data_IF_346576863006
#
_entry.id   IF_346576863006
#
_cell.length_a   1.000
_cell.length_b   1.000
_cell.length_c   1.000
_cell.angle_alpha   90.00
_cell.angle_beta   90.00
_cell.angle_gamma   90.00
#
_symmetry.space_group_name_H-M   'P 1'
#
loop_
_entity.id
_entity.type
_entity.pdbx_description
1 polymer ?
#
# COMPACT_ATOMS: atom_id res chain seq x y z
N UNK A 1 8.70 16.49 -27.83
CA UNK A 1 9.79 17.03 -27.96
C UNK A 1 11.11 16.58 -26.91
N UNK A 2 12.48 15.72 -27.56
CA UNK A 2 13.40 15.42 -27.11
C UNK A 2 13.82 16.19 -25.78
N UNK A 3 14.02 15.76 -24.25
CA UNK A 3 14.74 16.11 -23.25
C UNK A 3 15.93 17.00 -23.70
N UNK A 4 16.26 18.43 -23.40
CA UNK A 4 17.51 19.29 -23.35
C UNK A 4 17.76 19.62 -21.77
N UNK A 5 19.29 19.27 -22.05
CA UNK A 5 19.89 19.62 -20.82
C UNK A 5 19.78 21.07 -20.78
N UNK A 6 19.50 21.66 -19.47
CA UNK A 6 19.76 23.23 -19.47
C UNK A 6 20.70 23.58 -18.41
N UNK A 7 21.17 22.90 -17.31
CA UNK A 7 21.70 23.35 -16.61
C UNK A 7 23.00 22.54 -16.00
N UNK A 8 23.41 22.43 -14.72
CA UNK A 8 23.90 21.50 -14.09
C UNK A 8 23.41 22.07 -12.33
N UNK A 9 23.25 21.07 -11.37
CA UNK A 9 23.27 21.48 -10.47
C UNK A 9 23.76 20.37 -9.85
N UNK A 10 24.02 20.40 -8.06
CA UNK A 10 24.81 20.01 -7.01
C UNK A 10 24.34 18.89 -7.35
N UNK A 11 25.47 17.26 -7.51
CA UNK A 11 25.59 15.75 -7.34
C UNK A 11 24.56 15.13 -6.59
N UNK A 12 24.49 15.74 -5.58
CA UNK A 12 24.02 15.50 -4.02
C UNK A 12 22.32 15.98 -4.16
N UNK A 13 22.35 16.26 -5.28
CA UNK A 13 20.94 17.20 -5.72
C UNK A 13 19.86 15.98 -6.80
N UNK A 14 19.28 15.26 -6.03
CA UNK A 14 18.74 14.78 -7.40
C UNK A 14 17.08 14.33 -7.14
N UNK A 15 16.05 14.66 -8.22
CA UNK A 15 14.96 14.15 -8.18
C UNK A 15 13.96 14.81 -9.27
N UNK A 16 12.92 14.64 -9.40
CA UNK A 16 11.90 15.12 -10.61
C UNK A 16 10.92 16.61 -10.02
N UNK A 17 10.97 17.13 -11.00
CA UNK A 17 9.76 17.96 -10.58
C UNK A 17 8.90 17.85 -11.68
N UNK A 18 7.12 17.44 -11.63
CA UNK A 18 6.45 17.45 -12.49
C UNK A 18 5.52 18.63 -12.34
N UNK A 19 5.21 19.70 -13.10
CA UNK A 19 4.02 20.40 -13.27
C UNK A 19 3.13 20.15 -14.32
N UNK A 20 1.60 20.35 -13.77
CA UNK A 20 0.97 19.80 -15.17
C UNK A 20 -0.83 21.24 -14.86
N UNK A 21 -0.94 20.95 -15.77
CA UNK A 21 -2.74 21.57 -15.95
C UNK A 21 -3.41 20.30 -16.90
N UNK A 22 -4.81 20.45 -16.49
CA UNK A 22 -5.73 19.35 -17.55
C UNK A 22 -5.96 20.12 -18.61
N UNK A 23 -6.06 19.93 -19.74
CA UNK A 23 -6.24 20.24 -21.42
C UNK A 23 -8.17 20.50 -21.36
N UNK A 24 -8.43 21.30 -21.49
CA UNK A 24 -9.89 22.00 -21.51
C UNK A 24 -10.58 21.39 -22.74
N UNK A 25 -9.37 21.13 -23.76
CA UNK A 25 -10.24 20.23 -24.97
C UNK A 25 -10.15 19.24 -25.00
N UNK A 26 -9.98 18.69 -23.94
CA UNK A 26 -9.38 17.05 -23.70
C UNK A 26 -10.47 16.77 -22.78
N UNK A 27 -10.29 17.17 -21.41
CA UNK A 27 -11.70 16.98 -20.15
C UNK A 27 -12.48 18.15 -20.31
N UNK A 28 -13.28 17.90 -20.77
CA UNK A 28 -14.72 18.55 -20.77
C UNK A 28 -15.34 19.14 -20.25
N UNK A 29 -15.58 18.18 -18.99
CA UNK A 29 -16.40 18.41 -18.22
C UNK A 29 -15.56 19.11 -16.81
N UNK A 30 -14.36 18.82 -16.39
CA UNK A 30 -13.83 19.22 -15.24
C UNK A 30 -12.09 19.53 -15.82
N UNK A 31 -11.48 20.53 -15.15
CA UNK A 31 -10.38 20.50 -15.42
C UNK A 31 -9.70 20.80 -13.80
N UNK A 32 -10.54 20.45 -12.87
CA UNK A 32 -10.22 21.16 -11.77
C UNK A 32 -10.21 19.75 -11.24
N UNK A 33 -9.04 19.75 -10.51
CA UNK A 33 -8.37 18.20 -9.63
C UNK A 33 -8.88 18.89 -8.15
N UNK A 34 -9.15 17.42 -7.83
CA UNK A 34 -9.70 17.39 -6.32
C UNK A 34 -8.53 17.52 -5.09
N UNK A 35 -7.81 18.04 -4.51
CA UNK A 35 -6.84 18.03 -3.54
C UNK A 35 -6.93 17.00 -2.83
N UNK A 36 -7.59 16.69 -1.93
CA UNK A 36 -7.75 15.49 -1.26
C UNK A 36 -7.43 14.44 -1.40
N UNK A 37 -8.13 14.28 -3.04
CA UNK A 37 -7.47 12.86 -3.50
C UNK A 37 -6.25 12.96 -4.25
N UNK A 38 -5.42 13.66 -4.33
CA UNK A 38 -4.39 13.70 -4.72
C UNK A 38 -3.18 13.56 -3.62
N UNK A 39 -3.71 14.56 -2.42
CA UNK A 39 -3.17 14.27 -1.08
C UNK A 39 -3.18 13.59 -0.64
N UNK A 40 -4.00 12.43 -0.71
CA UNK A 40 -4.30 10.77 -0.19
C UNK A 40 -3.68 9.73 -1.31
N UNK A 41 -3.60 10.44 -2.27
CA UNK A 41 -3.01 9.19 -3.29
C UNK A 41 -0.96 9.47 -3.10
N UNK A 42 -1.06 10.65 -2.88
CA UNK A 42 0.41 10.97 -2.58
C UNK A 42 1.20 10.28 -1.07
N UNK A 43 0.50 10.65 -0.49
CA UNK A 43 0.64 10.07 0.90
C UNK A 43 0.68 8.26 0.98
N UNK A 44 -0.03 8.04 0.05
CA UNK A 44 -0.33 6.53 0.07
C UNK A 44 0.90 5.59 -1.07
N UNK A 45 1.81 7.01 -1.76
CA UNK A 45 2.65 6.48 -2.27
C UNK A 45 4.40 6.71 -1.90
N UNK A 46 4.13 7.61 -1.24
CA UNK A 46 5.06 7.59 0.53
C UNK A 46 5.63 6.15 1.09
N UNK A 47 4.14 6.19 1.71
CA UNK A 47 4.13 4.88 2.20
C UNK A 47 4.76 3.73 2.12
N UNK A 48 4.02 3.34 0.64
CA UNK A 48 4.51 2.38 -0.05
C UNK A 48 6.13 2.34 -1.01
N UNK A 49 6.57 3.32 -0.54
CA UNK A 49 8.15 4.10 -1.36
C UNK A 49 8.83 3.84 -0.16
N UNK A 50 9.60 3.33 1.01
CA UNK A 50 10.26 3.43 2.33
C UNK A 50 11.47 4.66 1.75
N UNK A 51 11.43 5.63 2.26
CA UNK A 51 12.26 6.86 2.06
C UNK A 51 12.16 7.74 0.92
N UNK A 52 11.15 7.49 0.11
CA UNK A 52 11.21 8.77 -0.81
C UNK A 52 10.45 9.07 -0.03
N UNK A 53 11.14 11.09 -0.82
CA UNK A 53 10.06 12.08 -0.34
C UNK A 53 9.03 12.79 -1.38
N UNK A 54 8.54 12.75 -1.22
CA UNK A 54 7.51 13.83 -2.10
C UNK A 54 6.78 15.23 -1.54
N UNK A 55 7.08 16.12 -2.55
CA UNK A 55 6.58 17.44 -2.15
C UNK A 55 5.08 17.58 -2.94
N UNK A 56 4.50 17.88 -2.85
CA UNK A 56 3.14 18.16 -3.12
C UNK A 56 2.76 19.34 -3.01
N UNK A 57 2.15 20.29 -4.14
CA UNK A 57 2.29 21.44 -4.08
C UNK A 57 0.96 22.10 -5.12
N UNK A 58 -0.36 22.81 -4.38
CA UNK A 58 -1.62 22.87 -5.32
C UNK A 58 -1.65 24.17 -5.19
N UNK A 59 -1.46 24.77 -6.49
CA UNK A 59 -1.15 26.17 -6.70
C UNK A 59 -2.06 27.26 -6.76
N UNK A 60 -3.17 26.44 -6.48
CA UNK A 60 -4.58 26.98 -6.73
C UNK A 60 -5.03 27.38 -4.94
N UNK A 61 -4.46 27.23 -4.59
CA UNK A 61 -4.83 27.15 -3.23
C UNK A 61 -4.12 28.56 -2.21
N UNK A 62 -5.11 29.48 -1.79
CA UNK A 62 -4.70 30.39 -1.30
C UNK A 62 -4.20 30.71 0.26
N UNK A 63 -4.09 29.71 0.90
CA UNK A 63 -4.13 29.60 2.26
C UNK A 63 -2.44 28.44 2.20
N UNK A 64 -1.38 29.11 2.40
CA UNK A 64 0.01 28.40 2.58
C UNK A 64 0.20 27.22 3.18
N UNK A 65 -0.77 27.22 4.38
CA UNK A 65 -0.23 25.91 5.10
C UNK A 65 -1.39 24.64 4.66
N UNK A 66 -1.90 24.74 3.65
CA UNK A 66 -2.91 23.80 2.71
C UNK A 66 -2.00 23.49 1.33
N UNK A 67 -1.10 25.04 1.07
CA UNK A 67 -0.65 24.81 -0.35
C UNK A 67 0.16 23.64 -0.60
N UNK A 68 1.16 23.29 0.48
CA UNK A 68 2.35 22.65 0.47
C UNK A 68 2.31 21.43 1.25
N UNK A 69 2.80 20.54 1.04
CA UNK A 69 3.14 19.41 1.82
C UNK A 69 4.34 18.30 1.58
N UNK A 70 4.61 17.67 2.47
CA UNK A 70 5.79 16.84 2.35
C UNK A 70 5.55 15.62 3.03
N UNK A 71 5.79 14.19 2.18
CA UNK A 71 5.78 12.98 2.91
C UNK A 71 6.73 12.57 2.86
N UNK A 72 7.40 12.08 3.58
CA UNK A 72 8.83 11.10 3.98
C UNK A 72 7.92 10.34 4.99
N UNK A 73 8.47 8.84 4.86
CA UNK A 73 8.10 7.68 5.84
C UNK A 73 9.09 6.66 5.45
N UNK A 74 10.07 6.84 7.08
CA UNK A 74 11.25 5.86 6.48
C UNK A 74 10.64 4.62 7.20
N UNK A 75 9.84 4.32 7.69
CA UNK A 75 9.47 3.30 8.47
C UNK A 75 8.47 2.59 6.94
N UNK A 76 7.58 3.28 6.52
CA UNK A 76 7.18 2.76 5.12
C UNK A 76 6.33 1.90 5.96
N UNK A 77 5.55 0.64 5.15
CA UNK A 77 4.58 -0.46 5.55
C UNK A 77 4.04 -0.26 7.09
N UNK A 78 5.38 -0.19 7.39
CA UNK A 78 5.19 0.12 9.35
C UNK A 78 4.55 1.05 9.78
N UNK A 79 4.67 2.10 9.34
CA UNK A 79 3.98 3.26 9.81
C UNK A 79 2.62 3.26 8.82
N UNK A 80 2.42 3.18 7.62
CA UNK A 80 1.24 2.89 6.96
C UNK A 80 0.09 1.93 7.79
N UNK A 81 0.41 0.98 8.45
CA UNK A 81 -0.10 0.42 9.45
C UNK A 81 -0.42 0.74 10.55
N UNK A 82 0.44 1.87 11.33
CA UNK A 82 0.23 2.83 12.31
C UNK A 82 -0.50 3.96 12.30
N UNK A 83 -0.92 4.44 10.59
CA UNK A 83 -1.24 5.37 10.25
C UNK A 83 -3.00 4.81 10.24
N UNK A 84 -3.11 3.15 9.48
CA UNK A 84 -4.36 2.78 9.56
C UNK A 84 -5.14 3.21 10.92
N UNK A 85 -4.23 2.15 11.81
CA UNK A 85 -4.56 2.02 13.21
C UNK A 85 -4.33 3.14 13.90
N UNK A 86 -4.37 4.06 14.07
CA UNK A 86 -4.21 5.63 14.76
C UNK A 86 -5.69 5.67 15.60
N UNK A 87 -6.96 5.07 15.28
CA UNK A 87 -7.86 4.99 15.92
C UNK A 87 -8.31 4.03 16.64
N UNK A 88 -7.91 2.83 16.66
CA UNK A 88 -7.94 1.46 17.24
C UNK A 88 -6.99 1.32 17.91
N UNK A 89 -7.75 0.47 18.76
CA UNK A 89 -7.18 0.13 20.13
C UNK A 89 -6.17 -2.11 19.19
N UNK A 90 -4.42 -1.57 19.51
CA UNK A 90 -3.89 -3.05 18.71
C UNK A 90 -3.96 -3.83 19.87
N UNK A 91 -4.31 -5.13 19.83
CA UNK A 91 -4.25 -6.28 20.86
C UNK A 91 -2.70 -6.14 21.26
N UNK A 92 -1.71 -5.86 20.14
CA UNK A 92 -0.01 -6.18 20.08
C UNK A 92 0.93 -4.88 19.73
N UNK A 93 2.00 -4.84 20.62
CA UNK A 93 2.49 -3.38 20.82
C UNK A 93 3.41 -3.41 18.90
N UNK A 94 3.85 -4.64 18.77
CA UNK A 94 4.66 -4.67 17.63
C UNK A 94 3.79 -4.93 16.37
N UNK A 95 4.05 -3.88 15.67
CA UNK A 95 3.94 -4.28 14.05
C UNK A 95 4.67 -5.60 13.19
N UNK A 96 3.76 -6.71 12.52
CA UNK A 96 4.38 -7.57 11.87
C UNK A 96 5.04 -7.20 10.87
N UNK A 97 6.09 -7.07 10.63
CA UNK A 97 6.86 -7.05 8.94
C UNK A 97 7.49 -8.12 8.40
N UNK A 98 7.07 -8.54 7.41
CA UNK A 98 7.86 -9.65 6.43
C UNK A 98 8.27 -9.25 5.09
N UNK A 99 9.10 -9.76 4.55
CA UNK A 99 9.79 -8.64 2.94
C UNK A 99 10.35 -9.86 2.87
N UNK A 100 10.30 -10.55 0.90
CA UNK A 100 10.84 -11.59 0.87
C UNK A 100 10.74 -11.40 -1.10
N UNK A 101 11.53 -11.72 -1.61
CA UNK A 101 12.05 -12.17 -3.14
C UNK A 101 12.15 -13.13 -3.70
N UNK A 102 11.31 -13.48 -4.70
CA UNK A 102 11.34 -14.99 -5.49
C UNK A 102 11.05 -14.63 -7.04
N UNK A 103 12.27 -15.26 -7.90
CA UNK A 103 11.60 -14.89 -9.26
C UNK A 103 11.53 -13.94 -9.97
N UNK A 104 12.10 -13.23 -9.12
CA UNK A 104 12.21 -11.41 -9.57
C UNK A 104 10.91 -10.73 -8.69
N UNK A 105 9.81 -10.93 -8.26
CA UNK A 105 9.05 -11.06 -7.71
C UNK A 105 9.08 -10.07 -6.27
N UNK A 106 8.98 -8.95 -5.37
CA UNK A 106 9.32 -8.57 -4.21
C UNK A 106 8.18 -8.27 -3.64
N UNK A 107 7.99 -8.92 -2.42
CA UNK A 107 6.66 -9.32 -1.71
C UNK A 107 6.94 -8.17 -0.40
N UNK A 108 6.11 -7.27 0.09
CA UNK A 108 6.04 -6.41 2.06
C UNK A 108 4.76 -6.64 2.40
N UNK A 109 4.81 -7.18 3.54
CA UNK A 109 3.64 -7.04 4.30
C UNK A 109 4.15 -6.50 5.79
N UNK A 110 3.27 -5.73 5.43
CA UNK A 110 2.87 -5.57 7.01
C UNK A 110 1.59 -5.40 7.79
N UNK A 111 1.55 -5.70 8.91
CA UNK A 111 0.11 -5.80 9.49
C UNK A 111 0.45 -6.18 11.08
N UNK A 112 -1.00 -5.89 12.04
CA UNK A 112 -1.37 -5.57 12.97
C UNK A 112 -2.93 -6.05 13.49
N UNK A 113 -3.10 -6.90 13.96
CA UNK A 113 -4.46 -7.28 15.00
C UNK A 113 -5.01 -6.02 15.79
N UNK A 114 -5.98 -5.70 16.34
CA UNK A 114 -6.65 -4.58 16.86
C UNK A 114 -8.07 -5.15 17.84
N UNK A 115 -8.71 -4.30 18.28
CA UNK A 115 -9.77 -5.22 19.33
C UNK A 115 -11.03 -4.76 18.40
N UNK A 116 -10.95 -4.69 16.94
CA UNK A 116 -12.46 -4.66 16.14
C UNK A 116 -12.41 -5.74 15.40
N UNK A 117 -13.65 -6.19 15.00
CA UNK A 117 -13.84 -7.35 14.42
C UNK A 117 -14.07 -7.65 12.72
N UNK A 118 -13.95 -6.19 12.06
CA UNK A 118 -13.80 -5.94 10.83
C UNK A 118 -12.61 -6.01 10.23
N UNK A 119 -11.77 -6.99 8.91
CA UNK A 119 -10.95 -6.92 8.58
C UNK A 119 -10.35 -6.02 7.83
N UNK A 120 -9.54 -5.40 7.83
CA UNK A 120 -8.79 -4.01 6.80
C UNK A 120 -7.82 -4.45 5.64
N UNK A 121 -7.67 -5.01 4.94
CA UNK A 121 -6.75 -5.66 4.06
C UNK A 121 -6.44 -4.88 2.63
N UNK A 122 -5.43 -4.16 2.64
CA UNK A 122 -5.24 -3.47 1.34
C UNK A 122 -4.21 -4.21 0.45
N UNK A 123 -4.37 -4.12 -1.07
CA UNK A 123 -3.60 -4.87 -1.59
C UNK A 123 -2.64 -4.11 -2.64
N UNK A 124 -2.03 -4.08 -3.18
CA UNK A 124 -0.96 -3.40 -3.81
C UNK A 124 -0.40 -4.23 -5.02
N UNK A 125 0.24 -3.85 -6.13
CA UNK A 125 1.01 -3.94 -7.11
C UNK A 125 1.41 -2.78 -8.31
N UNK A 126 3.02 -2.94 -7.79
CA UNK A 126 3.72 -1.60 -8.42
C UNK A 126 2.76 -0.57 -8.15
N UNK A 127 2.80 -0.01 -6.85
CA UNK A 127 2.21 0.66 -5.87
C UNK A 127 0.61 1.09 -6.32
N UNK A 128 -0.20 0.33 -7.58
CA UNK A 128 -1.49 0.29 -7.65
C UNK A 128 -2.27 -0.12 -6.76
N UNK A 129 -3.29 -0.07 -6.20
CA UNK A 129 -4.46 0.04 -5.47
C UNK A 129 -5.53 -1.31 -6.08
N UNK A 130 -5.16 -2.93 -5.34
CA UNK A 130 -5.83 -3.30 -6.54
C UNK A 130 -6.82 -3.76 -5.28
N UNK A 131 -8.13 -2.44 -5.65
CA UNK A 131 -8.87 -2.99 -4.28
C UNK A 131 -10.28 -3.82 -4.44
N UNK A 132 -9.92 -5.00 -5.40
CA UNK A 132 -10.60 -6.23 -5.85
C UNK A 132 -9.73 -7.52 -5.91
N UNK A 133 -8.97 -7.06 -5.25
CA UNK A 133 -8.10 -7.92 -4.50
C UNK A 133 -7.08 -8.59 -5.81
N UNK A 134 -7.08 -9.89 -5.96
CA UNK A 134 -5.89 -10.92 -6.80
C UNK A 134 -5.47 -11.74 -5.89
N UNK A 135 -4.17 -12.37 -6.96
CA UNK A 135 -3.87 -13.54 -7.00
C UNK A 135 -2.78 -13.82 -5.07
N UNK A 136 -2.15 -12.26 -5.34
CA UNK A 136 -1.16 -11.67 -3.93
C UNK A 136 -1.87 -11.84 -3.01
N UNK A 137 -3.26 -10.95 -2.41
CA UNK A 137 -3.94 -11.21 -1.57
C UNK A 137 -4.47 -11.97 -1.16
N UNK A 138 -4.91 -13.23 -1.81
CA UNK A 138 -5.96 -14.98 -2.13
C UNK A 138 -4.02 -16.00 -1.20
N UNK A 139 -3.48 -15.43 -1.82
CA UNK A 139 -1.70 -16.17 -1.95
C UNK A 139 -1.60 -15.99 -0.21
N UNK A 140 -1.57 -14.40 0.47
CA UNK A 140 -1.74 -13.83 1.75
C UNK A 140 -2.40 -14.71 2.69
N UNK A 141 -3.60 -14.43 2.26
CA UNK A 141 -4.65 -15.43 3.09
C UNK A 141 -4.54 -16.57 3.70
N UNK A 142 -3.96 -17.30 2.54
CA UNK A 142 -4.12 -19.17 2.72
C UNK A 142 -2.85 -18.79 3.41
N UNK A 143 -1.74 -17.87 3.27
CA UNK A 143 -0.50 -18.52 3.71
C UNK A 143 -0.72 -18.32 5.17
N UNK A 144 -1.36 -17.31 5.90
CA UNK A 144 -2.22 -16.55 7.11
C UNK A 144 -2.74 -17.91 7.66
N UNK A 145 -3.60 -17.98 6.91
CA UNK A 145 -4.24 -19.51 7.69
C UNK A 145 -3.54 -20.42 8.05
N UNK A 146 -2.73 -20.99 6.98
CA UNK A 146 -1.69 -22.26 7.16
C UNK A 146 -1.39 -22.03 8.87
N UNK A 147 -0.16 -20.85 7.95
CA UNK A 147 0.72 -20.84 9.46
C UNK A 147 0.12 -20.76 10.71
N UNK A 148 -0.91 -20.03 11.32
CA UNK A 148 -1.61 -19.97 12.32
C UNK A 148 -2.32 -21.40 13.14
N UNK A 149 -2.93 -22.18 11.72
CA UNK A 149 -2.91 -23.17 12.27
C UNK A 149 -2.09 -24.24 12.57
N UNK A 150 -1.03 -24.05 11.86
CA UNK A 150 0.44 -25.25 11.76
C UNK A 150 0.97 -25.16 13.56
N UNK A 151 1.11 -23.59 13.42
CA UNK A 151 1.70 -23.15 14.86
C UNK A 151 0.33 -23.48 16.14
N UNK A 152 -0.63 -23.56 16.33
CA UNK A 152 -1.69 -23.93 16.67
C UNK A 152 -1.63 -25.66 17.45
N UNK A 153 -1.57 -26.14 16.35
CA UNK A 153 -1.17 -27.80 16.81
C UNK A 153 -0.15 -27.27 16.92
N UNK A 154 0.98 -27.40 16.45
CA UNK A 154 2.76 -27.40 16.97
C UNK A 154 2.60 -26.63 18.73
N UNK A 155 1.94 -25.79 18.60
CA UNK A 155 2.39 -25.16 20.21
C UNK A 155 0.64 -26.08 21.03
N UNK A 156 -0.12 -27.05 21.03
CA UNK A 156 -0.64 -27.79 21.44
C UNK A 156 -1.88 -26.90 21.57
N UNK A 157 -2.80 -25.76 20.75
CA UNK A 157 -3.47 -25.25 21.40
C UNK A 157 -4.72 -25.56 20.48
N UNK A 158 -4.63 -26.55 20.15
CA UNK A 158 -5.89 -26.93 19.13
C UNK A 158 -6.53 -28.61 19.70
N UNK A 159 -6.97 -28.95 20.07
CA UNK A 159 -7.05 -30.50 20.27
C UNK A 159 -7.15 -31.58 18.90
N UNK A 160 -6.51 -32.79 18.98
CA UNK A 160 -6.40 -34.01 18.08
C UNK A 160 -7.10 -33.61 17.11
N UNK A 161 -8.44 -33.95 17.72
CA UNK A 161 -9.78 -33.65 17.26
C UNK A 161 -10.98 -32.74 16.67
N UNK A 162 -10.32 -31.65 16.91
CA UNK A 162 -10.46 -30.07 17.02
C UNK A 162 -10.55 -29.35 15.76
N UNK A 163 -11.33 -29.26 15.10
CA UNK A 163 -11.02 -28.61 14.03
C UNK A 163 -10.25 -26.86 13.48
N UNK A 164 -9.51 -26.79 12.84
CA UNK A 164 -8.60 -25.75 12.54
C UNK A 164 -9.39 -24.13 12.69
N UNK A 165 -8.96 -22.98 12.90
CA UNK A 165 -9.19 -21.73 12.48
C UNK A 165 -9.64 -21.58 11.38
N UNK A 166 -10.82 -21.51 10.96
CA UNK A 166 -11.03 -20.71 9.54
C UNK A 166 -10.68 -19.61 8.98
N UNK A 167 -10.62 -19.43 8.12
CA UNK A 167 -9.78 -18.05 7.09
C UNK A 167 -10.53 -16.85 8.07
N UNK A 168 -11.97 -16.56 7.82
CA UNK A 168 -12.54 -15.42 8.22
C UNK A 168 -11.94 -15.69 10.12
N UNK A 169 -11.84 -16.06 11.26
CA UNK A 169 -11.52 -16.36 12.79
C UNK A 169 -9.95 -15.42 12.52
N UNK A 170 -9.77 -15.93 11.77
CA UNK A 170 -7.60 -15.85 11.62
C UNK A 170 -7.65 -14.32 11.15
N UNK A 171 -8.98 -13.44 10.25
CA UNK A 171 -8.69 -12.07 9.94
C UNK A 171 -8.98 -11.21 10.82
N UNK A 172 -10.25 -11.91 11.79
CA UNK A 172 -11.21 -10.95 12.21
C UNK A 172 -9.93 -9.97 13.03
N UNK A 173 -10.41 -8.44 13.39
CA UNK A 173 -9.34 -7.40 13.51
C UNK A 173 -8.22 -6.82 13.17
N UNK A 174 -7.69 -8.19 11.96
CA UNK A 174 -6.56 -7.63 11.10
C UNK A 174 -6.77 -6.27 10.22
N UNK A 175 -5.52 -5.24 10.32
CA UNK A 175 -5.00 -4.84 9.79
C UNK A 175 -4.18 -5.05 8.98
N UNK A 176 -3.81 -5.47 8.00
CA UNK A 176 -3.02 -5.68 6.42
C UNK A 176 -2.67 -4.77 5.28
N UNK A 177 -1.58 -4.72 4.86
CA UNK A 177 -1.00 -4.16 3.82
C UNK A 177 -0.29 -5.41 2.94
N UNK A 178 -0.54 -5.54 1.72
CA UNK A 178 0.40 -6.66 0.97
C UNK A 178 0.76 -5.80 -0.04
N UNK A 179 2.58 -5.25 -0.33
CA UNK A 179 2.87 -4.82 -1.44
C UNK A 179 3.87 -5.80 -2.22
N UNK A 180 3.42 -5.99 -3.70
CA UNK A 180 3.87 -7.07 -4.39
C UNK A 180 4.77 -5.48 -5.75
N UNK A 181 6.13 -6.14 -5.72
CA UNK A 181 6.69 -5.30 -7.07
C UNK A 181 6.77 -6.80 -8.03
N UNK A 182 6.06 -6.50 -9.20
CA UNK A 182 5.83 -7.56 -10.09
C UNK A 182 6.54 -6.71 -11.61
N UNK A 183 7.64 -8.17 -12.45
CA UNK A 183 7.91 -7.00 -13.51
C UNK A 183 7.00 -7.07 -14.54
N UNK A 184 6.30 -8.23 -14.53
CA UNK A 184 5.27 -8.54 -15.85
C UNK A 184 3.54 -8.35 -14.88
N UNK A 185 3.19 -7.23 -14.54
CA UNK A 185 2.07 -7.56 -13.97
C UNK A 185 0.63 -7.79 -14.97
N UNK A 186 -0.18 -9.20 -14.68
CA UNK A 186 -1.37 -9.65 -15.54
C UNK A 186 -2.71 -8.51 -14.73
N UNK A 187 -3.57 -7.90 -15.10
CA UNK A 187 -4.36 -7.25 -14.37
C UNK A 187 -5.78 -7.59 -15.28
N UNK A 188 -6.82 -7.97 -14.57
CA UNK A 188 -8.03 -8.91 -14.86
C UNK A 188 -8.85 -7.79 -16.12
N UNK A 189 -8.26 -5.93 -15.83
CA UNK A 189 -8.34 -5.18 -16.92
C UNK A 189 -7.86 -3.94 -16.86
N UNK A 190 -8.43 -2.92 -17.75
CA UNK A 190 -7.50 -1.90 -17.95
C UNK A 190 -7.59 -0.79 -16.24
N UNK A 191 -8.68 -0.75 -15.83
CA UNK A 191 -8.62 -0.23 -14.45
C UNK A 191 -7.49 -0.75 -13.46
N UNK A 192 -6.66 -1.78 -13.57
CA UNK A 192 -5.81 -2.78 -12.44
C UNK A 192 -6.30 -2.86 -11.29
N UNK A 193 -7.62 -2.89 -10.73
CA UNK A 193 -7.98 -3.10 -9.33
C UNK A 193 -8.12 -4.76 -9.19
N UNK A 194 -7.78 -5.42 -10.03
CA UNK A 194 -7.50 -7.10 -9.71
C UNK A 194 -6.10 -7.51 -10.67
N UNK A 195 -5.34 -8.23 -9.75
CA UNK A 195 -4.00 -9.12 -9.90
C UNK A 195 -4.91 -10.48 -10.59
N UNK A 196 -4.47 -10.67 -11.76
CA UNK A 196 -4.28 -12.02 -12.14
C UNK A 196 -2.50 -13.23 -12.51
N UNK A 197 -1.94 -13.00 -12.05
CA UNK A 197 -0.52 -13.33 -12.43
C UNK A 197 -0.65 -14.70 -11.31
N UNK A 198 -0.04 -15.87 -11.89
CA UNK A 198 -0.65 -17.39 -11.29
C UNK A 198 0.55 -17.33 -10.30
N UNK A 199 1.47 -17.22 -10.95
CA UNK A 199 3.10 -17.49 -9.98
C UNK A 199 3.32 -16.31 -8.63
#
# INVERSE_FOLDING_TARGET
APLKQIGTCDPSKHGSLVRFMADATIFTETVAYNHDVLYDRLRQIAFLNKGIKLLFTDERMEDEAKRSHTFLYEGGLKEYIAFLNKNKTPIHEEIIYVEGEQDGIQVEIAMQYNDGYVPNVYSFCNNINTGEGGTHEEGFKLALNRTLNNYAKEAGLLKKDEEGLQSDDVREGLTAIISVKHPDPQYEGQTKTKLGNAE
#
